data_IF_673365598723
#
_entry.id   IF_673365598723
#
_cell.length_a   1.000
_cell.length_b   1.000
_cell.length_c   1.000
_cell.angle_alpha   90.00
_cell.angle_beta   90.00
_cell.angle_gamma   90.00
#
_symmetry.space_group_name_H-M   'P 1'
#
loop_
_entity.id
_entity.type
_entity.pdbx_description
1 polymer ?
#
# COMPACT_ATOMS: atom_id res chain seq x y z
N UNK A 1 -6.64 17.10 2.55
CA UNK A 1 -6.41 15.40 2.79
C UNK A 1 -6.12 14.97 4.60
N UNK A 2 -6.98 14.10 5.08
CA UNK A 2 -7.26 13.45 6.78
C UNK A 2 -6.64 12.27 6.48
N UNK A 3 -6.10 11.69 7.69
CA UNK A 3 -5.68 10.33 7.84
C UNK A 3 -7.02 9.82 8.77
N UNK A 4 -7.70 8.36 7.89
CA UNK A 4 -9.07 7.65 8.66
C UNK A 4 -8.62 6.75 9.55
N UNK A 5 -7.81 7.25 10.52
CA UNK A 5 -7.61 6.39 12.34
C UNK A 5 -8.51 6.13 12.68
N UNK A 6 -9.81 6.35 13.06
CA UNK A 6 -10.76 5.63 14.41
C UNK A 6 -11.93 5.37 12.87
N UNK A 7 -12.88 4.71 13.84
CA UNK A 7 -14.29 4.15 13.64
C UNK A 7 -14.06 2.61 12.49
N UNK A 8 -13.29 2.18 12.27
CA UNK A 8 -13.36 1.16 11.36
C UNK A 8 -13.53 -0.02 12.40
N UNK A 9 -14.52 -0.89 11.95
CA UNK A 9 -14.52 -2.09 11.93
C UNK A 9 -13.72 -3.07 11.68
N UNK A 10 -13.37 -4.58 12.08
CA UNK A 10 -12.67 -5.30 11.57
C UNK A 10 -13.28 -6.82 11.61
N UNK A 11 -13.03 -7.37 10.93
CA UNK A 11 -13.31 -8.85 10.65
C UNK A 11 -12.48 -9.85 10.48
N UNK A 12 -12.22 -10.46 11.08
CA UNK A 12 -11.00 -11.54 11.15
C UNK A 12 -11.12 -12.89 10.11
N UNK A 13 -10.66 -13.36 9.18
CA UNK A 13 -10.55 -14.32 8.53
C UNK A 13 -11.89 -14.45 7.73
N UNK A 14 -12.23 -13.21 7.42
CA UNK A 14 -13.49 -12.81 6.55
C UNK A 14 -13.39 -12.34 5.23
N UNK A 15 -13.92 -12.52 4.43
CA UNK A 15 -13.35 -11.40 3.38
C UNK A 15 -15.41 -11.07 2.15
N UNK A 16 -15.43 -10.15 2.28
CA UNK A 16 -16.65 -9.25 1.73
C UNK A 16 -16.50 -8.11 1.31
N UNK A 17 -17.31 -7.53 0.11
CA UNK A 17 -17.13 -5.99 -0.34
C UNK A 17 -18.14 -5.15 0.38
N UNK A 18 -19.09 -5.49 0.37
CA UNK A 18 -20.29 -4.39 1.51
C UNK A 18 -21.00 -5.55 2.45
N UNK A 19 -21.35 -5.11 3.48
CA UNK A 19 -22.63 -5.55 4.40
C UNK A 19 -23.41 -6.01 3.58
N UNK A 20 -24.11 -4.92 2.63
CA UNK A 20 -25.58 -5.44 2.33
C UNK A 20 -25.05 -6.57 0.71
N UNK A 21 -24.00 -7.15 0.49
CA UNK A 21 -24.00 -7.92 -0.36
C UNK A 21 -23.57 -9.01 0.12
N UNK A 22 -24.21 -9.19 1.87
CA UNK A 22 -23.82 -10.53 2.07
C UNK A 22 -25.08 -11.12 2.42
N UNK A 23 -25.55 -12.23 2.18
CA UNK A 23 -26.98 -13.01 2.57
C UNK A 23 -27.04 -13.17 3.73
N UNK A 24 -28.55 -12.93 4.44
CA UNK A 24 -28.64 -13.38 5.82
C UNK A 24 -28.57 -14.55 6.50
N UNK A 25 -28.02 -15.60 5.45
CA UNK A 25 -27.84 -16.82 5.94
C UNK A 25 -26.10 -17.45 6.52
N UNK A 26 -25.71 -16.47 6.27
CA UNK A 26 -24.15 -15.87 6.51
C UNK A 26 -24.21 -14.94 7.59
N UNK A 27 -23.54 -15.59 8.56
CA UNK A 27 -23.37 -15.53 10.23
C UNK A 27 -21.81 -15.06 9.94
N UNK A 28 -21.82 -13.88 10.01
CA UNK A 28 -21.02 -12.93 9.97
C UNK A 28 -19.83 -12.88 11.65
N UNK A 29 -18.75 -12.67 11.49
CA UNK A 29 -18.20 -12.90 13.41
C UNK A 29 -18.06 -11.32 13.80
N UNK A 30 -18.42 -11.68 15.15
CA UNK A 30 -18.75 -10.06 15.53
C UNK A 30 -17.55 -8.93 15.60
N UNK A 31 -17.82 -7.96 14.72
CA UNK A 31 -16.72 -6.74 14.34
C UNK A 31 -15.90 -6.18 15.72
N UNK A 32 -14.82 -5.95 15.62
CA UNK A 32 -14.02 -5.55 16.40
C UNK A 32 -13.91 -3.77 15.63
N UNK A 33 -13.87 -3.08 16.98
CA UNK A 33 -13.39 -1.77 16.61
C UNK A 33 -12.05 -1.16 16.63
N UNK A 34 -11.57 -0.63 15.80
CA UNK A 34 -10.16 -0.38 15.94
C UNK A 34 -9.63 0.82 14.76
N UNK A 35 -8.47 1.01 15.78
CA UNK A 35 -7.81 2.54 15.16
C UNK A 35 -6.36 2.02 13.99
N UNK A 36 -6.46 2.59 12.88
CA UNK A 36 -5.37 2.70 12.12
C UNK A 36 -4.53 3.44 12.48
N UNK A 37 -2.80 3.19 11.38
CA UNK A 37 -2.27 1.92 11.37
C UNK A 37 -2.10 1.37 12.60
N UNK A 38 -2.35 -0.36 12.08
CA UNK A 38 -1.96 -1.12 13.04
C UNK A 38 -1.61 -2.94 12.61
N UNK A 39 -1.36 -3.15 13.96
CA UNK A 39 -0.78 -4.65 13.53
C UNK A 39 -1.14 -5.76 14.44
N UNK A 40 -1.72 -6.91 13.28
CA UNK A 40 -2.11 -7.93 13.48
C UNK A 40 -1.29 -8.59 15.04
N UNK A 41 -0.39 -8.90 15.01
CA UNK A 41 0.84 -9.47 15.77
C UNK A 41 0.44 -8.63 17.31
N UNK A 42 0.75 -7.43 17.24
CA UNK A 42 1.32 -6.05 18.61
C UNK A 42 -0.30 -5.69 18.87
N UNK A 43 -1.05 -5.34 17.91
CA UNK A 43 -2.47 -4.31 18.13
C UNK A 43 -3.76 -5.24 18.48
N UNK A 44 -3.63 -6.48 17.84
CA UNK A 44 -4.79 -7.40 17.69
C UNK A 44 -4.74 -8.69 18.44
N UNK A 45 -3.85 -9.20 19.22
CA UNK A 45 -3.05 -10.61 19.58
C UNK A 45 -4.68 -11.21 20.52
N UNK A 46 -4.89 -10.26 21.21
CA UNK A 46 -5.97 -10.28 22.33
C UNK A 46 -6.99 -10.90 21.29
N UNK A 47 -7.54 -10.11 20.32
CA UNK A 47 -8.91 -10.46 19.64
C UNK A 47 -8.94 -11.71 18.93
N UNK A 48 -7.80 -12.14 18.06
CA UNK A 48 -7.38 -13.54 17.53
C UNK A 48 -7.29 -14.67 18.34
N UNK A 49 -6.50 -14.36 19.62
CA UNK A 49 -6.82 -15.57 20.07
C UNK A 49 -5.23 -16.18 19.58
N UNK A 50 -4.87 -16.11 18.57
CA UNK A 50 -3.53 -16.52 18.17
C UNK A 50 -2.69 -15.58 17.76
N UNK A 51 -1.53 -15.22 18.14
CA UNK A 51 -0.32 -14.88 17.62
C UNK A 51 0.35 -14.83 16.12
N UNK A 52 -1.02 -14.58 15.42
CA UNK A 52 -0.45 -15.10 13.74
C UNK A 52 -0.88 -13.99 13.18
N UNK A 53 0.39 -13.88 12.31
CA UNK A 53 0.45 -12.97 10.92
C UNK A 53 -0.04 -13.45 9.99
N UNK A 54 -0.70 -14.60 9.61
CA UNK A 54 -0.96 -15.14 8.32
C UNK A 54 -2.63 -15.04 8.76
N UNK A 55 -3.27 -15.44 6.98
CA UNK A 55 -4.96 -14.85 6.97
C UNK A 55 -4.96 -14.02 6.52
N UNK A 56 -6.05 -13.62 6.68
CA UNK A 56 -7.18 -12.38 6.06
C UNK A 56 -8.06 -11.40 6.63
N UNK A 57 -8.64 -10.33 6.44
CA UNK A 57 -9.39 -9.78 7.13
C UNK A 57 -10.41 -8.58 6.41
N UNK A 58 -11.54 -7.88 6.45
CA UNK A 58 -12.13 -6.89 6.17
C UNK A 58 -12.22 -6.08 6.73
N UNK A 59 -11.79 -4.65 6.46
CA UNK A 59 -11.79 -3.75 7.43
C UNK A 59 -12.73 -2.48 6.81
N UNK A 60 -14.19 -2.59 7.53
CA UNK A 60 -15.11 -1.57 7.27
C UNK A 60 -14.90 -0.10 7.84
N UNK A 61 -15.65 0.73 6.67
CA UNK A 61 -15.41 2.44 7.91
C UNK A 61 -17.15 2.83 7.11
N UNK A 62 -17.81 3.20 7.29
CA UNK A 62 -18.91 4.39 7.04
C UNK A 62 -18.29 6.02 7.21
N UNK A 63 -18.22 6.54 5.90
CA UNK A 63 -18.24 7.85 6.03
C UNK A 63 -19.42 8.45 5.71
N UNK A 64 -19.84 9.83 6.48
CA UNK A 64 -20.97 10.22 6.46
C UNK A 64 -19.96 11.57 6.62
N UNK A 65 -21.37 12.58 6.44
CA UNK A 65 -21.48 14.26 5.76
C UNK A 65 -19.91 14.67 4.78
N UNK A 66 -20.39 13.51 4.02
CA UNK A 66 -19.60 13.89 2.59
C UNK A 66 -20.76 14.92 1.79
N UNK A 67 -20.04 15.64 0.88
CA UNK A 67 -20.89 16.10 -0.24
C UNK A 67 -21.36 15.69 -1.41
N UNK A 68 -22.98 15.34 -1.48
CA UNK A 68 -22.97 14.64 -2.52
C UNK A 68 -23.07 14.75 -3.85
N UNK A 69 -22.41 13.49 -4.72
CA UNK A 69 -21.93 13.53 -6.27
C UNK A 69 -20.69 14.33 -5.98
N UNK A 70 -19.72 14.79 -5.24
CA UNK A 70 -18.43 14.60 -4.87
C UNK A 70 -17.55 13.54 -5.35
N UNK A 71 -16.46 13.90 -5.74
CA UNK A 71 -15.55 12.90 -6.31
C UNK A 71 -14.58 13.33 -5.10
N UNK A 72 -14.35 11.97 -4.39
CA UNK A 72 -13.37 11.56 -3.28
C UNK A 72 -12.33 10.96 -3.67
N UNK A 73 -11.16 10.75 -2.94
CA UNK A 73 -9.96 9.15 -3.04
C UNK A 73 -9.61 8.90 -1.80
N UNK A 74 -8.86 8.06 -1.69
CA UNK A 74 -8.22 6.91 -0.83
C UNK A 74 -6.95 6.70 -1.27
N UNK A 75 -5.87 7.24 -0.36
CA UNK A 75 -4.49 6.75 -0.39
C UNK A 75 -3.69 6.28 0.10
N UNK A 76 -2.96 4.86 0.25
CA UNK A 76 -2.34 4.11 0.58
C UNK A 76 -1.26 3.80 0.22
N UNK A 77 0.04 4.84 0.84
CA UNK A 77 1.43 4.87 0.21
C UNK A 77 2.37 3.86 -0.12
N UNK A 78 1.98 2.81 0.69
CA UNK A 78 2.20 1.69 0.56
C UNK A 78 1.44 0.32 0.74
N UNK A 79 1.63 -0.72 0.12
CA UNK A 79 0.55 -2.05 0.34
C UNK A 79 0.21 -2.06 1.77
N UNK A 80 -0.75 -2.27 2.60
CA UNK A 80 -0.99 -2.05 3.60
C UNK A 80 -0.19 -3.77 4.46
N UNK A 81 -0.54 -4.41 3.24
CA UNK A 81 -0.17 -6.05 3.72
C UNK A 81 1.06 -6.21 2.69
N UNK A 82 0.72 -7.76 2.45
CA UNK A 82 1.09 -8.53 0.95
C UNK A 82 -0.44 -8.42 0.00
N UNK A 83 -1.56 -8.69 0.32
CA UNK A 83 -2.52 -7.87 -0.82
C UNK A 83 -3.33 -7.54 -0.02
N UNK A 84 -3.88 -6.19 -1.12
CA UNK A 84 -5.13 -5.18 -0.52
C UNK A 84 -6.07 -5.69 -1.66
N UNK A 85 -7.25 -5.34 -1.43
CA UNK A 85 -8.46 -4.42 -2.04
C UNK A 85 -9.69 -3.58 -2.00
N UNK A 86 -9.51 -2.33 -1.97
CA UNK A 86 -10.49 -1.30 -1.80
C UNK A 86 -11.69 -1.52 -2.31
N UNK A 87 -12.94 -1.28 -1.38
CA UNK A 87 -14.42 -1.28 -2.43
C UNK A 87 -14.85 0.21 -1.41
N UNK A 88 -15.07 0.56 -2.70
CA UNK A 88 -16.80 1.94 -2.16
C UNK A 88 -17.84 1.32 -2.12
N UNK A 89 -19.26 1.13 -1.23
CA UNK A 89 -20.83 0.88 -2.26
C UNK A 89 -20.44 -0.82 -2.18
N UNK A 90 -19.47 -1.61 -2.09
CA UNK A 90 -19.50 -2.85 -2.57
C UNK A 90 -18.99 -2.96 -4.13
N UNK A 91 -18.07 -1.96 -4.43
CA UNK A 91 -18.03 -1.75 -5.96
C UNK A 91 -16.11 -1.90 -5.72
N UNK A 92 -15.27 -2.70 -6.66
CA UNK A 92 -13.97 -2.55 -6.25
C UNK A 92 -13.58 -1.33 -7.26
N UNK A 93 -12.87 -0.39 -6.14
CA UNK A 93 -12.00 0.74 -6.52
C UNK A 93 -10.64 0.85 -6.93
N UNK A 94 -9.75 -0.14 -6.41
CA UNK A 94 -8.59 -0.34 -6.69
C UNK A 94 -8.19 -1.50 -6.04
N UNK A 95 -7.09 -2.39 -6.35
CA UNK A 95 -6.34 -3.83 -5.96
C UNK A 95 -4.72 -3.40 -6.10
N UNK A 96 -4.20 -3.86 -4.98
CA UNK A 96 -2.86 -4.12 -5.30
C UNK A 96 -2.70 -5.76 -4.63
N UNK A 97 -2.09 -6.43 -5.68
CA UNK A 97 -2.03 -8.49 -5.58
C UNK A 97 -3.64 -8.73 -5.70
N UNK A 98 -4.02 -10.14 -5.43
CA UNK A 98 -5.01 -10.73 -5.10
C UNK A 98 -5.25 -11.06 -3.57
N UNK A 99 -6.46 -10.68 -3.00
CA UNK A 99 -6.68 -11.05 -2.04
C UNK A 99 -7.58 -12.67 -1.85
N UNK A 100 -7.31 -13.23 -1.11
CA UNK A 100 -7.48 -14.25 -0.79
C UNK A 100 -7.80 -14.96 0.77
N UNK A 101 -8.81 -15.67 1.06
CA UNK A 101 -8.89 -16.17 2.81
C UNK A 101 -8.11 -17.79 2.73
N UNK A 102 -7.36 -17.98 1.42
CA UNK A 102 -6.66 -19.12 1.49
C UNK A 102 -5.43 -18.54 1.00
N UNK A 103 -3.93 -19.74 1.04
CA UNK A 103 -2.83 -19.46 0.87
C UNK A 103 -2.93 -19.66 -0.58
N UNK A 104 -3.90 -20.32 -1.37
CA UNK A 104 -4.17 -20.49 -2.95
C UNK A 104 -4.80 -19.47 -3.17
N UNK A 105 -4.64 -18.99 -4.23
CA UNK A 105 -5.32 -17.48 -4.82
C UNK A 105 -4.81 -16.41 -4.26
N UNK A 106 -4.22 -16.11 -3.11
CA UNK A 106 -3.16 -15.19 -3.02
C UNK A 106 -2.09 -14.81 -3.97
N UNK A 107 -2.06 -13.47 -4.73
CA UNK A 107 -0.52 -13.05 -4.76
C UNK A 107 -0.45 -12.06 -4.26
N UNK A 108 0.50 -11.80 -3.40
CA UNK A 108 1.30 -10.38 -3.08
C UNK A 108 2.20 -9.64 -4.20
N UNK A 109 1.51 -8.00 -3.71
CA UNK A 109 1.63 -7.30 -4.25
C UNK A 109 2.09 -5.66 -3.50
N UNK A 110 2.88 -4.89 -3.91
CA UNK A 110 3.56 -3.76 -2.83
C UNK A 110 2.79 -2.36 -3.41
N UNK A 111 2.24 -2.26 -4.64
CA UNK A 111 2.21 -1.32 -5.15
C UNK A 111 1.15 -1.16 -4.54
N UNK A 112 1.40 0.50 -4.59
CA UNK A 112 0.58 1.65 -3.83
C UNK A 112 -0.68 1.87 -4.41
N UNK A 113 -1.86 2.27 -3.41
CA UNK A 113 -3.16 2.21 -3.74
C UNK A 113 -3.73 3.70 -4.10
N UNK A 114 -4.37 4.22 -5.26
CA UNK A 114 -4.84 5.00 -5.47
C UNK A 114 -6.35 5.24 -5.94
N UNK A 115 -7.12 5.46 -5.08
CA UNK A 115 -8.83 4.69 -5.48
C UNK A 115 -9.84 6.08 -5.81
N UNK A 116 -10.31 6.11 -7.05
CA UNK A 116 -11.15 7.63 -7.06
C UNK A 116 -12.79 6.67 -6.50
N UNK A 117 -13.49 7.82 -5.75
CA UNK A 117 -14.91 7.36 -5.63
C UNK A 117 -16.05 8.83 -5.68
N UNK A 118 -17.34 8.10 -6.34
CA UNK A 118 -18.22 9.30 -5.49
C UNK A 118 -18.92 9.14 -4.64
N UNK A 119 -18.89 9.77 -3.98
CA UNK A 119 -20.23 9.96 -2.73
C UNK A 119 -22.00 9.69 -3.20
N UNK A 120 -22.61 9.27 -2.43
CA UNK A 120 -23.81 8.99 -2.58
C UNK A 120 -24.54 10.11 -2.82
N UNK A 121 -25.79 9.90 -3.10
CA UNK A 121 -27.12 11.18 -3.10
C UNK A 121 -26.96 11.35 -1.46
N UNK A 122 -26.97 10.21 -0.55
CA UNK A 122 -27.11 10.42 1.31
C UNK A 122 -26.03 11.05 1.81
N UNK A 123 -24.91 11.38 1.10
CA UNK A 123 -23.63 12.11 1.34
C UNK A 123 -22.60 11.17 2.11
N UNK A 124 -23.27 9.86 1.92
CA UNK A 124 -22.46 8.84 2.51
C UNK A 124 -21.33 7.94 1.90
N UNK A 125 -20.69 7.20 2.57
CA UNK A 125 -19.99 6.40 1.54
C UNK A 125 -19.48 4.70 2.42
N UNK A 126 -20.22 3.43 2.42
CA UNK A 126 -19.03 2.89 2.59
C UNK A 126 -18.13 2.11 2.29
N UNK A 127 -16.70 2.53 2.71
CA UNK A 127 -15.50 1.82 2.84
C UNK A 127 -15.02 0.71 2.82
N UNK A 128 -14.78 -0.33 2.08
CA UNK A 128 -14.26 -1.46 2.92
C UNK A 128 -13.11 -2.10 1.86
N UNK A 129 -11.79 -2.46 3.21
CA UNK A 129 -10.63 -2.61 2.58
C UNK A 129 -10.83 -4.07 3.04
N UNK A 130 -10.19 -4.60 2.03
CA UNK A 130 -9.83 -6.60 2.37
C UNK A 130 -8.56 -6.18 2.09
N UNK A 131 -7.69 -7.07 2.95
CA UNK A 131 -5.96 -7.50 3.22
C UNK A 131 -6.06 -8.95 3.41
N UNK A 132 -4.90 -9.71 2.57
CA UNK A 132 -4.34 -11.05 3.10
C UNK A 132 -3.28 -10.81 3.29
N UNK A 133 -2.83 -11.75 3.72
CA UNK A 133 -1.38 -12.11 4.13
C UNK A 133 -0.91 -13.35 4.52
N UNK A 134 -0.26 -14.12 3.85
CA UNK A 134 0.86 -15.79 3.70
C UNK A 134 2.04 -15.50 3.70
N UNK A 135 2.60 -14.60 3.72
CA UNK A 135 4.25 -14.43 3.19
C UNK A 135 4.59 -13.70 3.98
N UNK A 136 4.14 -12.47 5.07
CA UNK A 136 5.10 -11.70 5.00
C UNK A 136 4.54 -11.43 7.23
N UNK A 137 6.07 -11.37 7.79
CA UNK A 137 5.65 -11.87 8.98
C UNK A 137 5.14 -10.74 10.10
N UNK A 138 4.19 -9.65 9.32
CA UNK A 138 3.50 -8.52 9.76
C UNK A 138 1.96 -8.50 8.77
N UNK A 139 1.08 -8.70 9.83
CA UNK A 139 0.07 -8.54 9.00
C UNK A 139 -0.75 -7.34 9.26
N UNK A 140 -1.88 -6.70 8.86
CA UNK A 140 -2.85 -5.98 8.84
C UNK A 140 -2.59 -4.55 8.13
N UNK A 141 -3.12 -3.71 8.57
CA UNK A 141 -2.91 -2.01 7.30
C UNK A 141 -2.29 -1.42 8.46
N UNK A 142 -0.68 -1.25 8.14
CA UNK A 142 0.33 -0.89 9.03
C UNK A 142 0.56 0.64 8.49
N UNK A 143 0.07 0.70 6.79
CA UNK A 143 0.26 2.45 6.68
C UNK A 143 -1.36 2.93 6.96
N UNK A 144 -0.67 4.75 6.94
CA UNK A 144 -2.42 5.47 6.84
C UNK A 144 -2.99 5.37 5.39
N UNK A 145 -4.16 5.44 6.01
CA UNK A 145 -5.14 5.11 4.89
C UNK A 145 -5.46 6.97 5.10
N UNK A 146 -4.93 7.87 3.95
CA UNK A 146 -5.42 9.12 3.55
C UNK A 146 -6.68 8.87 2.85
N UNK A 147 -7.57 10.32 3.05
CA UNK A 147 -8.89 10.65 2.61
C UNK A 147 -9.16 11.65 2.57
N UNK A 148 -9.74 12.30 1.33
CA UNK A 148 -9.93 13.66 0.96
C UNK A 148 -11.04 13.90 -0.29
N UNK A 149 -11.19 14.75 -0.76
CA UNK A 149 -11.73 15.36 -2.10
C UNK A 149 -10.60 14.81 -2.85
N UNK A 150 -11.02 14.41 -4.02
CA UNK A 150 -9.90 13.83 -5.52
C UNK A 150 -8.90 14.93 -5.73
N UNK A 151 -9.56 16.40 -5.63
CA UNK A 151 -7.77 17.41 -6.12
C UNK A 151 -7.06 17.08 -5.33
N UNK A 152 -7.33 17.51 -3.54
CA UNK A 152 -6.44 17.22 -2.32
C UNK A 152 -5.57 15.85 -2.26
N UNK A 153 -6.22 15.00 -2.65
CA UNK A 153 -5.58 13.59 -2.50
C UNK A 153 -4.44 13.56 -4.06
N UNK A 154 -4.99 13.75 -5.10
CA UNK A 154 -3.79 13.35 -6.46
C UNK A 154 -3.02 14.27 -6.16
N UNK A 155 -3.11 15.45 -5.84
CA UNK A 155 -1.70 16.21 -5.65
C UNK A 155 -0.97 16.10 -4.74
N UNK A 156 -1.50 15.71 -3.71
CA UNK A 156 -0.36 15.04 -2.53
C UNK A 156 0.09 14.11 -3.23
N UNK A 157 -1.04 12.91 -4.32
CA UNK A 157 0.19 11.95 -4.06
C UNK A 157 1.03 12.21 -5.57
N UNK A 158 0.50 12.79 -6.10
CA UNK A 158 1.65 13.48 -7.67
C UNK A 158 2.76 14.03 -7.27
N UNK A 159 2.56 15.43 -6.74
CA UNK A 159 3.53 15.89 -5.84
C UNK A 159 4.46 14.61 -5.30
N UNK A 160 4.44 14.06 -4.78
CA UNK A 160 5.37 12.95 -3.49
C UNK A 160 6.07 12.35 -4.81
N UNK A 161 5.17 11.59 -5.85
CA UNK A 161 5.55 10.71 -6.76
C UNK A 161 6.93 11.49 -7.81
N UNK A 162 5.96 12.97 -8.17
CA UNK A 162 6.85 13.92 -9.14
C UNK A 162 8.35 13.94 -8.32
N UNK A 163 8.27 14.33 -7.14
CA UNK A 163 9.43 14.56 -5.85
C UNK A 163 10.50 13.69 -6.37
N UNK A 164 10.10 11.98 -5.83
CA UNK A 164 10.79 10.73 -6.35
C UNK A 164 11.54 10.68 -7.49
N UNK A 165 10.48 11.00 -8.63
CA UNK A 165 11.45 10.55 -9.97
C UNK A 165 12.18 11.93 -10.02
N UNK A 166 12.04 12.98 -10.01
CA UNK A 166 13.21 14.48 -10.17
C UNK A 166 14.44 13.60 -8.98
N UNK A 167 14.48 13.45 -7.87
CA UNK A 167 15.70 13.30 -7.39
C UNK A 167 16.31 11.60 -7.50
N UNK A 168 15.67 10.96 -8.10
CA UNK A 168 16.17 9.83 -8.96
C UNK A 168 16.67 9.85 -10.14
N UNK A 169 16.13 11.27 -10.73
CA UNK A 169 17.16 11.62 -12.30
C UNK A 169 17.80 12.43 -11.82
N UNK A 170 17.89 13.02 -10.63
CA UNK A 170 19.46 13.99 -10.35
C UNK A 170 20.47 12.87 -9.91
N UNK A 171 20.43 12.24 -9.12
CA UNK A 171 20.95 11.32 -8.86
C UNK A 171 21.62 10.03 -10.05
N UNK A 172 20.39 9.77 -10.75
CA UNK A 172 21.13 9.51 -12.10
C UNK A 172 22.09 10.24 -12.87
N UNK A 173 21.86 11.72 -13.19
CA UNK A 173 23.00 11.89 -13.76
C UNK A 173 24.32 12.34 -13.18
N UNK A 174 24.12 12.66 -11.36
CA UNK A 174 25.61 12.23 -11.16
C UNK A 174 26.16 11.06 -11.42
N UNK A 175 25.38 10.20 -10.87
CA UNK A 175 25.83 8.65 -11.34
C UNK A 175 27.01 8.45 -12.31
N UNK A 176 26.28 8.99 -13.80
CA UNK A 176 26.63 9.22 -15.10
C UNK A 176 27.71 9.84 -15.33
N UNK A 177 28.04 10.93 -14.68
CA UNK A 177 28.99 11.84 -14.68
C UNK A 177 30.34 11.48 -13.84
N UNK A 178 30.00 10.64 -12.45
CA UNK A 178 31.25 10.07 -11.93
C UNK A 178 31.46 9.15 -12.56
N UNK A 179 30.70 7.98 -13.15
CA UNK A 179 31.17 7.19 -14.25
C UNK A 179 32.25 7.53 -14.97
N UNK A 180 31.84 8.23 -15.98
CA UNK A 180 32.12 8.81 -17.12
C UNK A 180 33.75 9.72 -16.48
N UNK A 181 33.74 10.12 -15.54
CA UNK A 181 35.14 10.65 -14.58
C UNK A 181 36.22 9.52 -14.67
N UNK A 182 35.70 8.11 -13.92
CA UNK A 182 36.06 7.11 -13.97
C UNK A 182 36.75 6.87 -15.32
N UNK A 183 35.73 6.40 -16.34
CA UNK A 183 36.57 6.03 -17.70
C UNK A 183 37.29 6.71 -18.47
N UNK A 184 37.12 7.90 -17.92
CA UNK A 184 37.99 8.60 -18.63
C UNK A 184 39.64 8.96 -17.88
N UNK A 185 39.63 8.66 -16.95
CA UNK A 185 40.68 8.55 -15.91
C UNK A 185 40.21 7.30 -14.61
N UNK A 186 40.69 5.89 -15.26
CA UNK A 186 40.75 4.61 -14.15
C UNK A 186 41.61 4.73 -13.26
N UNK A 187 42.82 5.89 -12.88
CA UNK A 187 43.25 5.77 -11.52
C UNK A 187 42.42 6.51 -10.56
N UNK A 188 41.29 7.30 -10.80
CA UNK A 188 40.34 7.92 -9.74
C UNK A 188 39.34 6.79 -9.53
N UNK A 189 39.99 5.96 -8.35
CA UNK A 189 38.70 4.51 -8.17
C UNK A 189 37.81 5.39 -7.31
N UNK A 190 38.00 6.25 -6.52
CA UNK A 190 36.92 6.97 -5.69
C UNK A 190 36.14 7.67 -6.80
N UNK A 191 35.78 7.71 -7.99
CA UNK A 191 34.88 8.09 -8.19
C UNK A 191 33.87 6.84 -9.12
N UNK A 192 34.78 5.49 -9.58
CA UNK A 192 34.03 4.14 -9.54
C UNK A 192 32.88 4.13 -8.22
N UNK A 193 33.97 4.29 -6.90
CA UNK A 193 33.22 3.74 -5.90
C UNK A 193 31.80 4.90 -5.54
N UNK A 194 31.97 6.50 -5.49
CA UNK A 194 31.45 6.76 -5.47
C UNK A 194 29.43 6.68 -6.70
N UNK A 195 29.53 6.69 -7.89
CA UNK A 195 28.97 5.98 -8.77
C UNK A 195 28.18 4.83 -8.53
N UNK A 196 28.90 3.69 -7.96
CA UNK A 196 28.19 2.65 -7.43
C UNK A 196 27.23 2.80 -5.73
N UNK A 197 28.19 3.91 -5.28
CA UNK A 197 27.13 4.19 -4.16
C UNK A 197 25.91 4.80 -4.44
N UNK A 198 25.98 5.76 -5.35
CA UNK A 198 24.90 6.21 -5.98
C UNK A 198 23.62 5.65 -6.75
N UNK A 199 24.00 4.16 -7.51
CA UNK A 199 23.42 3.28 -7.90
C UNK A 199 22.81 2.47 -6.77
N UNK A 200 23.04 2.12 -5.54
CA UNK A 200 22.17 1.44 -4.46
C UNK A 200 21.50 2.47 -3.83
N UNK A 201 21.79 3.49 -3.65
CA UNK A 201 20.96 5.09 -2.95
C UNK A 201 19.59 4.83 -4.08
N UNK A 202 20.25 5.06 -5.41
CA UNK A 202 18.94 5.25 -6.79
C UNK A 202 17.76 3.77 -6.65
N UNK A 203 18.79 2.43 -6.26
CA UNK A 203 17.66 1.38 -6.04
C UNK A 203 17.27 1.39 -4.72
N UNK A 204 17.86 2.01 -3.64
CA UNK A 204 16.91 2.27 -2.41
C UNK A 204 15.21 3.00 -1.90
N UNK A 205 16.10 3.98 -3.38
CA UNK A 205 14.82 5.02 -3.04
C UNK A 205 13.49 4.34 -3.72
N UNK A 206 13.79 3.76 -5.44
CA UNK A 206 13.32 2.96 -5.60
C UNK A 206 12.67 2.19 -5.36
N UNK A 207 12.69 1.09 -4.26
CA UNK A 207 12.13 -0.12 -3.61
C UNK A 207 11.49 0.59 -2.15
N UNK A 208 11.79 2.26 -1.79
CA UNK A 208 11.12 2.24 -0.21
C UNK A 208 9.78 2.93 -0.23
N UNK A 209 9.77 4.17 -0.68
CA UNK A 209 8.76 4.71 -1.12
C UNK A 209 7.52 4.78 -1.54
N UNK A 210 7.48 4.28 -3.19
CA UNK A 210 6.78 4.07 -4.08
C UNK A 210 7.30 3.40 -5.07
N UNK A 211 7.08 2.28 -4.86
CA UNK A 211 7.63 1.11 -5.10
C UNK A 211 7.32 1.08 -6.75
N UNK A 212 8.33 2.14 -7.56
CA UNK A 212 8.56 2.84 -8.60
C UNK A 212 9.33 1.39 -9.40
N UNK A 213 9.98 0.28 -8.71
CA UNK A 213 10.26 -0.71 -9.69
C UNK A 213 9.11 -1.36 -9.90
N UNK A 214 8.10 -1.56 -9.47
CA UNK A 214 6.84 -2.36 -9.90
C UNK A 214 6.09 -1.52 -10.58
N UNK A 215 5.98 -0.20 -10.12
CA UNK A 215 5.73 0.58 -11.67
C UNK A 215 6.29 -0.09 -13.39
N UNK A 216 7.75 -0.12 -13.21
CA UNK A 216 8.60 0.02 -14.37
C UNK A 216 8.85 -1.56 -14.89
N UNK A 217 8.82 -2.26 -14.18
CA UNK A 217 8.63 -4.17 -14.18
C UNK A 217 7.58 -4.70 -13.59
N UNK A 218 6.47 -4.44 -14.20
CA UNK A 218 5.17 -5.10 -13.75
C UNK A 218 4.95 -6.54 -13.57
N UNK A 219 6.07 -7.35 -13.89
CA UNK A 219 6.04 -8.83 -13.31
C UNK A 219 7.38 -9.12 -12.80
N UNK A 220 7.75 -7.81 -12.31
CA UNK A 220 8.74 -8.49 -11.07
C UNK A 220 8.02 -9.19 -9.85
N UNK A 221 8.83 -10.78 -9.33
CA UNK A 221 8.00 -10.99 -8.34
C UNK A 221 8.22 -10.50 -6.98
N UNK A 222 7.41 -10.66 -6.02
CA UNK A 222 7.48 -10.01 -4.85
C UNK A 222 8.63 -10.42 -3.95
N UNK A 223 9.26 -11.58 -4.19
CA UNK A 223 10.43 -12.14 -3.55
C UNK A 223 11.60 -11.60 -4.41
N UNK A 224 11.76 -10.89 -5.36
CA UNK A 224 12.68 -10.51 -5.77
C UNK A 224 12.47 -8.74 -5.33
N UNK A 225 11.53 -8.01 -5.82
CA UNK A 225 11.35 -6.64 -5.01
C UNK A 225 12.02 -6.71 -3.60
N UNK A 226 11.45 -7.67 -2.41
CA UNK A 226 11.95 -7.60 -1.32
C UNK A 226 13.63 -7.82 -0.78
N UNK A 227 13.81 -8.79 -1.85
CA UNK A 227 14.95 -9.36 -1.67
C UNK A 227 16.47 -7.86 -2.31
N UNK A 228 16.06 -7.50 -3.09
CA UNK A 228 16.50 -5.97 -3.39
C UNK A 228 16.34 -4.69 -2.79
N UNK A 229 15.33 -4.99 -1.83
CA UNK A 229 15.12 -3.73 -1.13
C UNK A 229 16.10 -4.10 0.22
N UNK A 230 16.42 -5.21 0.57
CA UNK A 230 17.45 -5.65 1.50
C UNK A 230 18.39 -5.36 0.92
N UNK A 231 19.15 -6.03 -0.36
CA UNK A 231 20.08 -5.91 -0.78
C UNK A 231 21.05 -4.49 -0.67
N UNK A 232 19.53 -3.88 -0.49
CA UNK A 232 19.90 -1.77 -0.98
C UNK A 232 20.51 -1.13 1.12
N UNK A 233 20.29 -1.90 1.52
CA UNK A 233 20.45 -1.81 3.07
C UNK A 233 21.58 -2.35 3.44
N UNK A 234 22.48 -2.80 2.70
CA UNK A 234 23.32 -3.40 3.60
C UNK A 234 24.93 -3.04 2.33
#
# INVERSE_FOLDING_TARGET
MSILKNGWQVYFDTLFTSLDAIPDTIRLPEPKSVTLPANWNKDYSNFRGKKTEYGCATYRLVLTSLTPDEKYAVFIKESPTSSCAVFADGVCIASSGAVSSKKRGFFPSTIPIYAEFTANQSGSAELVIQVSNWIYRKGGIRTPVYFGKRDSVYRSYSTNTGLIFFVSGLLLFLCIINFALFAFNPKKLSSLYFSLFLVFLILRICTADIDILSFIFKNLPYSAAIKLEYSALW
#
